data_IF_570262173416
#
_entry.id   IF_570262173416
#
_cell.length_a   1.000
_cell.length_b   1.000
_cell.length_c   1.000
_cell.angle_alpha   90.00
_cell.angle_beta   90.00
_cell.angle_gamma   90.00
#
_symmetry.space_group_name_H-M   'P 1'
#
loop_
_entity.id
_entity.type
_entity.pdbx_description
1 polymer ?
#
# COMPACT_ATOMS: atom_id res chain seq x y z
N UNK A 1 11.40 -3.53 47.07
CA UNK A 1 11.02 -2.62 46.35
C UNK A 1 11.88 -2.11 45.12
N UNK A 2 12.07 -3.13 44.00
CA UNK A 2 12.62 -2.81 42.78
C UNK A 2 11.64 -2.33 41.58
N UNK A 3 11.93 -0.93 41.66
CA UNK A 3 11.67 0.09 40.77
C UNK A 3 12.14 -0.65 39.09
N UNK A 4 11.51 -1.40 38.58
CA UNK A 4 12.11 -1.57 37.38
C UNK A 4 12.24 -0.44 36.37
N UNK A 5 13.03 -0.02 36.15
CA UNK A 5 13.52 1.14 35.45
C UNK A 5 13.19 0.71 34.06
N UNK A 6 12.16 0.97 33.67
CA UNK A 6 11.39 0.96 32.28
C UNK A 6 12.20 1.87 30.96
N UNK A 7 13.19 0.90 30.93
CA UNK A 7 14.19 1.41 29.80
C UNK A 7 13.07 2.47 28.49
N UNK A 8 13.66 3.45 28.85
CA UNK A 8 13.01 4.28 27.78
C UNK A 8 12.41 3.83 26.44
N UNK A 9 11.02 3.62 25.93
CA UNK A 9 11.11 2.97 24.92
C UNK A 9 11.42 4.26 23.73
N UNK A 10 12.19 3.62 22.93
CA UNK A 10 13.08 4.05 21.87
C UNK A 10 11.85 5.24 21.00
N UNK A 11 12.41 6.44 20.94
CA UNK A 11 11.59 7.67 20.18
C UNK A 11 11.18 6.76 18.70
N UNK A 12 9.93 6.99 18.16
CA UNK A 12 8.81 6.71 16.73
C UNK A 12 10.31 7.99 15.89
N UNK A 13 10.07 7.12 14.68
CA UNK A 13 10.93 7.90 13.46
C UNK A 13 9.68 8.29 13.49
N UNK A 14 10.45 10.07 12.67
CA UNK A 14 9.74 11.37 12.83
C UNK A 14 9.62 11.15 10.66
N UNK A 15 10.53 10.44 10.32
CA UNK A 15 10.75 10.33 8.90
C UNK A 15 9.80 9.49 8.84
N UNK A 16 9.85 8.02 8.93
CA UNK A 16 8.90 6.99 8.46
C UNK A 16 7.46 7.54 8.78
N UNK A 17 7.06 8.27 9.82
CA UNK A 17 6.03 8.90 10.30
C UNK A 17 5.66 9.95 8.73
N UNK A 18 6.44 10.66 8.62
CA UNK A 18 6.03 11.58 7.17
C UNK A 18 5.92 10.75 5.70
N UNK A 19 6.86 9.85 6.07
CA UNK A 19 6.83 8.90 4.65
C UNK A 19 5.44 8.37 4.59
N UNK A 20 4.83 7.45 5.81
CA UNK A 20 3.25 7.34 5.56
C UNK A 20 1.87 8.10 5.51
N UNK A 21 2.04 9.60 6.02
CA UNK A 21 1.48 10.16 5.83
C UNK A 21 1.22 10.41 4.34
N UNK A 22 2.50 10.47 3.61
CA UNK A 22 2.87 10.73 2.21
C UNK A 22 1.91 9.74 1.70
N UNK A 23 2.66 8.44 1.72
CA UNK A 23 2.23 7.33 0.98
C UNK A 23 0.46 7.32 1.61
N UNK A 24 -0.01 7.47 2.40
CA UNK A 24 -1.54 7.45 2.43
C UNK A 24 -2.44 8.28 1.32
N UNK A 25 -1.60 9.82 1.44
CA UNK A 25 -2.50 10.77 0.27
C UNK A 25 -1.87 10.11 -1.28
N UNK A 26 -0.79 9.61 -1.60
CA UNK A 26 -0.71 9.23 -2.59
C UNK A 26 -1.40 7.64 -3.08
N UNK A 27 -1.93 6.80 -2.09
CA UNK A 27 -2.95 5.85 -1.87
C UNK A 27 -4.37 6.13 -2.60
N UNK A 28 -4.65 6.94 -1.52
CA UNK A 28 -6.12 8.36 -1.65
C UNK A 28 -6.11 8.42 -3.22
N UNK A 29 -5.42 8.52 -3.71
CA UNK A 29 -5.73 9.15 -5.00
C UNK A 29 -5.57 8.03 -6.17
N UNK A 30 -4.25 7.45 -6.04
CA UNK A 30 -4.16 6.03 -6.65
C UNK A 30 -5.07 4.84 -6.70
N UNK A 31 -5.90 4.53 -5.42
CA UNK A 31 -6.70 3.59 -5.40
C UNK A 31 -7.78 4.23 -6.37
N UNK A 32 -8.35 5.09 -5.98
CA UNK A 32 -9.96 5.39 -6.75
C UNK A 32 -9.77 5.41 -8.31
N UNK A 33 -8.42 6.02 -8.61
CA UNK A 33 -7.65 6.27 -10.46
C UNK A 33 -7.79 4.58 -10.55
N UNK A 34 -7.13 3.75 -10.56
CA UNK A 34 -7.02 2.35 -10.67
C UNK A 34 -8.26 1.60 -10.66
N UNK A 35 -9.26 2.01 -9.75
CA UNK A 35 -10.24 1.09 -9.87
C UNK A 35 -11.46 2.02 -10.90
N UNK A 36 -11.41 3.22 -11.55
CA UNK A 36 -12.04 4.05 -11.89
C UNK A 36 -11.35 3.22 -13.51
N UNK A 37 -10.09 3.12 -13.74
CA UNK A 37 -9.54 2.79 -14.85
C UNK A 37 -9.82 1.06 -15.04
N UNK A 38 -10.34 0.26 -14.08
CA UNK A 38 -10.88 -0.83 -14.03
C UNK A 38 -11.52 -1.62 -14.40
N UNK A 39 -12.75 -0.03 -13.90
CA UNK A 39 -14.30 -0.12 -14.29
C UNK A 39 -14.53 0.65 -15.82
N UNK A 40 -13.18 1.17 -16.32
CA UNK A 40 -13.56 1.46 -17.67
C UNK A 40 -12.87 0.20 -18.63
N UNK A 41 -12.48 -0.74 -17.75
CA UNK A 41 -11.57 -1.90 -19.11
C UNK A 41 -12.57 -2.47 -19.65
N UNK A 42 -14.11 -2.41 -19.49
CA UNK A 42 -14.80 -3.19 -20.46
C UNK A 42 -15.39 -2.59 -21.56
N UNK A 43 -14.46 -1.09 -21.73
CA UNK A 43 -14.43 -0.58 -22.97
C UNK A 43 -13.26 -1.43 -23.91
N UNK A 44 -12.03 -1.24 -23.32
CA UNK A 44 -10.80 -1.67 -23.49
C UNK A 44 -10.54 -3.32 -23.69
N UNK A 45 -11.53 -4.11 -23.22
CA UNK A 45 -11.43 -4.93 -23.64
C UNK A 45 -12.41 -5.89 -24.99
N UNK A 46 -13.27 -5.20 -25.02
CA UNK A 46 -14.42 -5.00 -26.44
C UNK A 46 -13.09 -4.79 -27.32
N UNK A 47 -12.50 -4.00 -27.24
CA UNK A 47 -12.22 -3.48 -28.64
C UNK A 47 -10.22 -4.19 -29.05
N UNK A 48 -9.86 -4.88 -27.99
CA UNK A 48 -8.84 -6.02 -28.42
C UNK A 48 -9.60 -7.12 -29.31
N UNK A 49 -8.91 -7.54 -29.69
CA UNK A 49 -8.74 -9.36 -30.29
C UNK A 49 -7.88 -9.95 -29.27
N UNK A 50 -7.04 -9.02 -28.48
CA UNK A 50 -5.98 -10.03 -27.82
C UNK A 50 -6.64 -10.09 -26.35
N UNK A 51 -7.12 -11.51 -25.87
CA UNK A 51 -7.65 -12.01 -24.75
C UNK A 51 -6.65 -11.69 -23.60
N UNK A 52 -5.85 -12.42 -23.77
CA UNK A 52 -4.76 -12.46 -22.45
C UNK A 52 -4.29 -10.90 -22.13
N UNK A 53 -4.12 -9.58 -23.67
CA UNK A 53 -3.59 -8.45 -22.53
C UNK A 53 -5.08 -8.26 -21.70
N UNK A 54 -6.21 -8.31 -22.51
CA UNK A 54 -7.61 -7.82 -21.43
C UNK A 54 -7.38 -8.37 -20.29
N UNK A 55 -7.32 -10.24 -19.74
CA UNK A 55 -7.51 -10.84 -18.54
C UNK A 55 -6.51 -10.03 -17.96
N UNK A 56 -5.14 -9.92 -18.42
CA UNK A 56 -4.17 -9.28 -17.87
C UNK A 56 -4.45 -7.74 -16.92
N UNK A 57 -4.91 -6.96 -17.69
CA UNK A 57 -5.10 -5.25 -17.66
C UNK A 57 -6.40 -5.59 -16.34
N UNK A 58 -7.85 -6.38 -16.69
CA UNK A 58 -8.93 -6.67 -15.42
C UNK A 58 -7.98 -6.76 -14.18
N UNK A 59 -7.23 -7.91 -14.37
CA UNK A 59 -6.05 -8.41 -12.81
C UNK A 59 -5.47 -7.45 -12.08
N UNK A 60 -4.52 -6.39 -13.52
CA UNK A 60 -3.94 -5.58 -12.47
C UNK A 60 -4.58 -4.57 -11.75
N UNK A 61 -5.89 -3.69 -12.86
CA UNK A 61 -6.54 -3.18 -12.06
C UNK A 61 -7.22 -3.46 -10.63
N UNK A 62 -7.75 -4.60 -10.90
CA UNK A 62 -8.29 -5.07 -9.27
C UNK A 62 -7.43 -5.52 -8.34
N UNK A 63 -6.52 -5.52 -8.81
CA UNK A 63 -5.21 -6.18 -7.33
C UNK A 63 -4.37 -5.43 -6.70
N UNK A 64 -3.93 -4.51 -7.77
CA UNK A 64 -3.03 -2.91 -7.66
C UNK A 64 -3.84 -2.60 -6.10
N UNK A 65 -5.09 -1.93 -6.76
CA UNK A 65 -6.22 -0.88 -5.09
C UNK A 65 -5.88 -1.82 -3.88
N UNK A 66 -6.24 -3.42 -3.98
CA UNK A 66 -5.98 -3.72 -2.85
C UNK A 66 -4.83 -3.96 -2.47
N UNK A 67 -3.47 -4.20 -3.29
CA UNK A 67 -2.14 -4.46 -2.88
C UNK A 67 -1.79 -3.17 -2.39
N UNK A 68 -2.12 -2.32 -2.34
CA UNK A 68 -1.71 -0.99 -1.89
C UNK A 68 -2.56 -0.81 -0.41
N UNK A 69 -3.72 -1.00 -0.36
CA UNK A 69 -4.65 -0.62 0.63
C UNK A 69 -3.74 -1.61 2.05
N UNK A 70 -3.97 -2.72 1.61
CA UNK A 70 -3.55 -4.17 2.96
C UNK A 70 -1.95 -3.69 2.65
N UNK A 71 -1.07 -2.93 2.50
CA UNK A 71 -0.08 -2.30 2.26
C UNK A 71 0.19 -1.91 3.48
N UNK A 72 -0.42 -0.40 2.60
CA UNK A 72 -0.89 1.03 4.07
C UNK A 72 -1.69 0.94 4.66
N UNK A 73 -2.27 -0.12 5.42
CA UNK A 73 -2.92 -0.38 6.18
C UNK A 73 -1.95 -1.37 7.24
N UNK A 74 -1.28 -2.21 6.66
CA UNK A 74 -0.38 -2.61 7.30
C UNK A 74 1.10 -2.29 7.78
N UNK A 75 1.77 -1.38 6.65
CA UNK A 75 2.21 -0.15 7.52
C UNK A 75 1.85 0.69 8.70
N UNK A 76 1.17 1.11 8.25
CA UNK A 76 0.08 2.05 9.58
C UNK A 76 0.37 1.08 11.37
N UNK A 77 -0.07 -0.07 10.58
CA UNK A 77 -0.49 -1.18 12.02
C UNK A 77 1.20 -1.20 12.55
N UNK A 78 2.08 -1.72 11.51
CA UNK A 78 3.41 -2.16 12.26
C UNK A 78 4.27 -0.84 12.63
N UNK A 79 3.63 0.49 12.20
CA UNK A 79 4.18 1.73 12.79
C UNK A 79 3.61 2.13 14.68
N UNK A 80 2.67 1.09 14.45
CA UNK A 80 1.41 1.60 15.80
C UNK A 80 2.08 0.91 17.11
N UNK A 81 2.72 -0.97 16.20
CA UNK A 81 2.94 -1.70 16.80
C UNK A 81 5.27 -1.54 17.16
N UNK A 82 5.67 -0.12 16.90
CA UNK A 82 6.55 0.12 16.90
C UNK A 82 7.84 -1.01 16.37
N UNK A 83 7.35 -1.72 15.04
CA UNK A 83 7.76 -2.47 14.37
C UNK A 83 8.47 -1.64 13.03
N UNK A 84 9.18 -0.89 13.16
CA UNK A 84 9.53 -0.21 12.00
C UNK A 84 10.87 -0.67 10.71
N UNK A 85 10.72 -1.67 11.05
CA UNK A 85 11.31 -2.81 10.00
C UNK A 85 10.27 -2.81 9.27
N UNK A 86 9.02 -3.70 9.55
CA UNK A 86 8.21 -4.42 9.17
C UNK A 86 7.43 -3.10 8.51
N UNK A 87 7.52 -1.68 9.02
CA UNK A 87 6.69 -0.48 8.47
C UNK A 87 7.13 -0.22 6.91
N UNK A 88 8.78 -0.25 7.20
CA UNK A 88 9.58 0.15 6.03
C UNK A 88 9.53 -0.98 4.74
N UNK A 89 9.17 -2.22 4.91
CA UNK A 89 8.88 -3.53 4.16
C UNK A 89 7.79 -3.56 3.41
N UNK A 90 6.75 -3.18 4.52
CA UNK A 90 5.01 -2.58 4.00
C UNK A 90 4.88 -1.63 2.83
N UNK A 91 5.80 -0.72 3.55
CA UNK A 91 5.15 0.67 2.77
C UNK A 91 5.96 0.81 1.19
N UNK A 92 6.81 0.01 0.98
CA UNK A 92 7.28 -0.44 -0.64
C UNK A 92 6.62 -1.70 -1.08
N UNK A 93 7.16 -2.42 -0.21
CA UNK A 93 6.16 -3.66 -0.90
C UNK A 93 5.34 -3.46 -2.13
N UNK A 94 4.09 -2.84 -2.59
CA UNK A 94 3.41 -2.18 -3.59
C UNK A 94 4.29 -1.91 -4.84
N UNK A 95 5.64 -1.70 -4.75
CA UNK A 95 6.35 -1.54 -5.38
C UNK A 95 7.35 -2.71 -6.29
N UNK A 96 6.97 -3.70 -5.31
CA UNK A 96 7.36 -5.26 -5.91
C UNK A 96 6.13 -5.29 -6.54
N UNK A 97 4.96 -5.45 -6.65
CA UNK A 97 3.63 -5.95 -7.16
C UNK A 97 3.60 -5.54 -9.24
N UNK A 98 4.52 -4.25 -9.39
CA UNK A 98 4.39 -3.67 -11.07
C UNK A 98 6.10 -4.19 -11.29
#
# INVERSE_FOLDING_TARGET
MAEVLASPKPPRSALLKGLLIADSIVSLIAIPLALFWGLMSGMSTTTTDDAAFANAYVLVNLTLPVALLVCLIGAWTAFAFRRERVAWTLMFLPLAWV
#
